data_IF_221649752432
#
_entry.id   IF_221649752432
#
_cell.length_a   1.000
_cell.length_b   1.000
_cell.length_c   1.000
_cell.angle_alpha   90.00
_cell.angle_beta   90.00
_cell.angle_gamma   90.00
#
_symmetry.space_group_name_H-M   'P 1'
#
loop_
_entity.id
_entity.type
_entity.pdbx_description
1 polymer ?
#
# COMPACT_ATOMS: atom_id res chain seq x y z
N UNK A 1 -27.17 15.70 19.46
CA UNK A 1 -26.94 17.16 19.42
C UNK A 1 -24.96 16.92 19.23
N UNK A 2 -24.52 16.15 18.43
CA UNK A 2 -22.68 15.86 18.94
C UNK A 2 -21.81 15.44 17.99
N UNK A 3 -22.45 16.52 16.84
CA UNK A 3 -21.75 15.58 15.45
C UNK A 3 -20.62 16.99 14.76
N UNK A 4 -20.38 18.23 15.55
CA UNK A 4 -19.54 18.54 15.37
C UNK A 4 -17.84 18.25 15.41
N UNK A 5 -17.38 17.02 16.20
CA UNK A 5 -16.16 16.66 16.82
C UNK A 5 -16.06 15.81 15.35
N UNK A 6 -16.48 15.05 15.11
CA UNK A 6 -16.39 13.59 14.01
C UNK A 6 -15.67 14.52 13.07
N UNK A 7 -16.25 15.57 12.42
CA UNK A 7 -15.91 16.24 11.04
C UNK A 7 -15.36 16.75 10.87
N UNK A 8 -14.42 17.67 12.18
CA UNK A 8 -13.27 18.40 12.15
C UNK A 8 -12.05 17.21 12.82
N UNK A 9 -12.74 15.63 12.69
CA UNK A 9 -11.48 14.81 13.13
C UNK A 9 -11.23 13.89 11.55
N UNK A 10 -12.64 14.22 10.46
CA UNK A 10 -12.18 13.70 9.37
C UNK A 10 -11.24 14.75 8.52
N UNK A 11 -11.57 16.13 8.72
CA UNK A 11 -10.60 16.81 7.78
C UNK A 11 -9.06 16.68 8.25
N UNK A 12 -8.97 16.79 9.34
CA UNK A 12 -7.63 16.20 9.75
C UNK A 12 -6.86 15.46 9.33
N UNK A 13 -7.71 13.82 9.49
CA UNK A 13 -7.36 12.93 8.79
C UNK A 13 -6.99 13.09 7.18
N UNK A 14 -8.27 13.70 6.58
CA UNK A 14 -8.00 14.06 4.93
C UNK A 14 -6.62 15.02 4.65
N UNK A 15 -6.89 16.09 5.41
CA UNK A 15 -4.98 16.54 4.92
C UNK A 15 -3.86 15.56 5.25
N UNK A 16 -4.03 15.08 6.65
CA UNK A 16 -2.54 13.96 7.01
C UNK A 16 -2.43 13.05 5.52
N UNK A 17 -3.62 11.90 5.15
CA UNK A 17 -3.31 11.20 3.70
C UNK A 17 -3.24 12.28 2.70
N UNK A 18 -3.34 13.15 2.29
CA UNK A 18 -2.97 14.10 1.23
C UNK A 18 -1.49 14.32 1.20
N UNK A 19 -0.82 14.31 2.70
CA UNK A 19 0.41 15.11 2.89
C UNK A 19 1.22 13.61 2.65
N UNK A 20 0.51 12.47 3.05
CA UNK A 20 1.15 11.35 2.87
C UNK A 20 1.83 11.11 1.26
N UNK A 21 0.34 11.39 0.33
CA UNK A 21 -0.10 11.04 -0.79
C UNK A 21 1.12 12.02 -1.13
N UNK A 22 1.40 13.49 -1.26
CA UNK A 22 2.36 14.36 -1.99
C UNK A 22 3.57 13.70 -1.45
N UNK A 23 3.90 13.46 -0.63
CA UNK A 23 5.16 12.59 -0.74
C UNK A 23 5.64 11.01 -1.02
N UNK A 24 4.51 10.22 -1.25
CA UNK A 24 4.49 8.89 -1.71
C UNK A 24 4.91 9.11 -3.45
N UNK A 25 4.05 10.19 -4.01
CA UNK A 25 3.22 9.91 -5.62
C UNK A 25 5.12 10.04 -6.04
N UNK A 26 5.91 11.09 -5.87
CA UNK A 26 6.90 11.34 -6.81
C UNK A 26 7.55 9.84 -6.68
N UNK A 27 7.67 9.45 -5.09
CA UNK A 27 8.51 7.94 -5.04
C UNK A 27 8.23 6.88 -6.40
N UNK A 28 7.26 6.99 -6.35
CA UNK A 28 6.58 6.38 -7.27
C UNK A 28 6.59 6.38 -8.76
N UNK A 29 6.86 7.51 -8.89
CA UNK A 29 7.59 8.03 -10.09
C UNK A 29 8.65 7.70 -10.62
N UNK A 30 9.93 8.20 -9.73
CA UNK A 30 10.93 7.11 -9.20
C UNK A 30 11.26 6.07 -9.70
N UNK A 31 10.28 5.10 -9.40
CA UNK A 31 10.01 3.64 -9.50
C UNK A 31 10.13 3.47 -10.84
N UNK A 32 9.80 4.35 -11.95
CA UNK A 32 9.44 3.75 -13.35
C UNK A 32 10.62 4.65 -13.89
N UNK A 33 11.28 5.14 -13.24
CA UNK A 33 12.55 5.78 -14.07
C UNK A 33 13.55 4.40 -14.13
N UNK A 34 14.20 4.64 -15.22
CA UNK A 34 14.80 2.87 -15.63
C UNK A 34 16.44 3.20 -14.32
N UNK A 35 16.51 2.95 -13.40
CA UNK A 35 17.58 2.63 -12.48
C UNK A 35 18.94 2.37 -13.48
N UNK A 36 19.38 3.63 -13.69
CA UNK A 36 20.86 3.57 -14.08
C UNK A 36 21.38 3.11 -12.81
N UNK A 37 21.40 1.85 -12.08
CA UNK A 37 22.27 1.92 -11.03
C UNK A 37 23.85 1.86 -11.58
N UNK A 38 24.64 3.03 -11.32
CA UNK A 38 25.83 3.40 -11.37
C UNK A 38 27.11 2.31 -10.67
N UNK A 39 27.83 1.61 -11.70
CA UNK A 39 28.70 0.50 -11.20
C UNK A 39 29.07 0.77 -10.49
N UNK A 40 29.29 1.61 -9.14
CA UNK A 40 30.23 2.18 -8.28
C UNK A 40 29.51 1.88 -6.91
N UNK A 41 28.48 1.07 -6.74
CA UNK A 41 28.01 0.89 -5.15
C UNK A 41 28.50 -0.53 -4.43
N UNK A 42 29.25 -0.67 -4.02
CA UNK A 42 29.78 -1.98 -3.44
C UNK A 42 28.64 -2.72 -2.89
N UNK A 43 28.43 -3.97 -3.00
CA UNK A 43 27.38 -4.93 -2.70
C UNK A 43 27.52 -5.12 -1.29
N UNK A 44 26.03 -5.38 -0.55
CA UNK A 44 25.83 -5.72 0.08
C UNK A 44 27.13 -7.23 1.01
N UNK A 45 27.71 -7.57 1.85
CA UNK A 45 28.30 -9.11 2.34
C UNK A 45 27.41 -9.93 2.18
N UNK A 46 27.52 -10.76 1.40
CA UNK A 46 27.23 -12.16 1.65
C UNK A 46 26.07 -12.71 0.92
N UNK A 47 26.12 -12.65 -0.48
CA UNK A 47 25.64 -13.14 -1.75
C UNK A 47 26.91 -13.50 -3.05
N UNK A 48 27.22 -14.39 -2.81
CA UNK A 48 28.54 -14.65 -4.36
C UNK A 48 26.98 -14.49 -5.64
N UNK A 49 27.67 -13.39 -6.29
CA UNK A 49 26.97 -13.40 -7.77
C UNK A 49 27.28 -14.86 -8.11
N UNK A 50 26.70 -15.32 -8.99
CA UNK A 50 26.86 -15.98 -10.28
C UNK A 50 27.17 -15.51 -11.57
N UNK A 51 28.61 -15.16 -12.02
CA UNK A 51 28.48 -14.64 -12.86
C UNK A 51 27.34 -15.01 -13.94
N UNK A 52 27.31 -13.25 -14.52
CA UNK A 52 26.81 -13.79 -15.82
C UNK A 52 27.07 -14.28 -17.10
N UNK A 53 26.70 -15.80 -17.23
CA UNK A 53 27.37 -16.41 -18.58
C UNK A 53 26.60 -15.73 -19.47
N UNK A 54 27.69 -15.09 -20.01
CA UNK A 54 27.44 -14.41 -21.06
C UNK A 54 26.52 -14.87 -22.52
N UNK A 55 25.68 -14.31 -23.04
CA UNK A 55 24.41 -15.24 -23.98
C UNK A 55 25.16 -16.65 -25.03
N UNK A 56 24.44 -17.37 -24.59
CA UNK A 56 25.23 -18.64 -25.18
C UNK A 56 25.02 -18.70 -26.94
N UNK A 57 25.79 -19.31 -28.35
CA UNK A 57 25.28 -19.68 -29.37
C UNK A 57 23.72 -19.62 -29.88
N UNK A 58 23.38 -20.38 -29.18
CA UNK A 58 21.83 -20.62 -29.06
C UNK A 58 21.23 -19.40 -28.99
N UNK A 59 21.32 -18.80 -27.92
CA UNK A 59 20.55 -17.53 -28.13
C UNK A 59 21.21 -16.36 -28.91
N UNK A 60 21.97 -16.42 -29.41
CA UNK A 60 22.40 -15.43 -30.77
C UNK A 60 21.99 -15.81 -31.77
N UNK A 61 21.34 -17.12 -31.82
CA UNK A 61 21.08 -17.28 -33.52
C UNK A 61 19.57 -17.46 -33.54
N UNK A 62 18.91 -17.61 -32.25
CA UNK A 62 17.46 -16.86 -32.03
C UNK A 62 17.29 -15.48 -32.14
N UNK A 63 18.02 -14.91 -31.26
CA UNK A 63 17.93 -13.62 -31.64
C UNK A 63 17.89 -13.01 -32.97
N UNK A 64 19.06 -13.52 -33.66
CA UNK A 64 19.13 -13.28 -35.13
C UNK A 64 17.86 -12.89 -35.71
N UNK A 65 17.48 -14.64 -35.63
CA UNK A 65 16.06 -14.96 -36.38
C UNK A 65 14.99 -14.24 -35.96
N UNK A 66 14.93 -13.62 -34.86
CA UNK A 66 13.79 -12.80 -34.33
C UNK A 66 13.77 -11.86 -35.07
N UNK A 67 15.05 -11.01 -35.64
CA UNK A 67 15.21 -9.65 -36.04
C UNK A 67 15.20 -9.82 -37.37
N UNK A 68 15.37 -10.54 -38.17
CA UNK A 68 15.41 -10.66 -39.73
C UNK A 68 13.61 -11.22 -39.88
N UNK A 69 13.03 -11.91 -39.03
CA UNK A 69 11.43 -12.14 -38.97
C UNK A 69 10.95 -11.27 -38.84
N UNK A 70 10.40 -9.86 -37.78
CA UNK A 70 10.22 -8.87 -37.41
C UNK A 70 10.41 -7.41 -37.24
N UNK A 71 12.03 -7.47 -37.73
CA UNK A 71 12.55 -5.90 -37.86
C UNK A 71 12.84 -5.56 -36.63
N UNK A 72 12.92 -6.41 -35.20
CA UNK A 72 12.89 -6.19 -33.64
C UNK A 72 14.41 -6.32 -33.28
N UNK A 73 15.56 -5.13 -32.92
CA UNK A 73 16.63 -5.74 -32.73
C UNK A 73 16.28 -6.19 -31.06
N UNK A 74 17.06 -7.05 -30.87
CA UNK A 74 16.30 -7.47 -29.39
C UNK A 74 17.81 -6.31 -28.22
N UNK A 75 16.17 -5.91 -27.72
CA UNK A 75 16.72 -5.33 -26.35
C UNK A 75 18.38 -6.39 -25.64
N UNK A 76 19.38 -5.47 -25.06
CA UNK A 76 20.67 -5.90 -24.56
C UNK A 76 19.87 -6.86 -22.44
N UNK A 77 20.63 -7.60 -22.08
CA UNK A 77 20.59 -8.36 -20.86
C UNK A 77 20.07 -7.35 -19.60
N UNK A 78 19.87 -5.82 -19.89
CA UNK A 78 19.47 -5.31 -18.93
C UNK A 78 18.88 -4.63 -19.14
N UNK A 79 17.53 -5.05 -18.97
CA UNK A 79 15.67 -4.19 -19.36
C UNK A 79 15.64 -4.68 -18.00
N UNK A 80 15.80 -3.88 -16.78
CA UNK A 80 15.20 -3.98 -15.24
C UNK A 80 13.75 -4.35 -15.78
N UNK A 81 12.59 -5.76 -15.33
CA UNK A 81 11.47 -5.79 -15.96
C UNK A 81 10.37 -4.43 -15.39
N UNK A 82 9.82 -3.79 -16.69
CA UNK A 82 8.90 -2.67 -16.38
C UNK A 82 8.36 -2.95 -15.24
N UNK A 83 8.14 -2.56 -14.28
CA UNK A 83 6.94 -2.61 -12.92
C UNK A 83 5.89 -2.24 -13.03
N UNK A 84 5.18 -3.25 -13.92
CA UNK A 84 3.91 -2.94 -14.54
C UNK A 84 2.67 -2.49 -13.42
N UNK A 85 2.91 -3.15 -12.37
CA UNK A 85 1.97 -2.86 -11.46
C UNK A 85 2.18 -1.71 -10.69
N UNK A 86 3.19 -0.54 -10.81
CA UNK A 86 3.73 0.44 -10.56
C UNK A 86 3.03 1.38 -11.17
N UNK A 87 3.14 1.25 -12.61
CA UNK A 87 2.34 1.82 -13.48
C UNK A 87 1.13 1.60 -13.63
N UNK A 88 0.35 0.93 -13.43
CA UNK A 88 -1.09 0.53 -13.34
C UNK A 88 -1.54 1.05 -11.60
N UNK A 89 -0.87 1.36 -10.59
CA UNK A 89 -0.86 1.95 -9.05
C UNK A 89 -0.87 3.62 -10.09
N UNK A 90 0.19 3.97 -10.54
CA UNK A 90 0.40 5.64 -10.97
C UNK A 90 -1.09 6.01 -11.86
N UNK A 91 -1.31 5.56 -12.75
CA UNK A 91 -2.62 5.61 -13.24
C UNK A 91 -3.88 5.68 -12.62
N UNK A 92 -4.27 4.52 -11.44
CA UNK A 92 -5.03 4.38 -10.27
C UNK A 92 -4.89 5.94 -9.73
N UNK A 93 -3.74 6.27 -9.41
CA UNK A 93 -4.21 7.29 -8.58
C UNK A 93 -4.26 8.68 -9.02
N UNK A 94 -3.28 8.67 -10.40
CA UNK A 94 -4.11 9.86 -11.16
C UNK A 94 -5.43 9.91 -11.40
N UNK A 95 -6.32 9.30 -11.84
CA UNK A 95 -7.56 9.33 -12.12
C UNK A 95 -8.25 9.25 -11.05
N UNK A 96 -7.97 8.80 -9.86
CA UNK A 96 -8.53 8.72 -8.24
C UNK A 96 -8.29 10.46 -7.97
N UNK A 97 -7.14 11.08 -8.35
CA UNK A 97 -7.08 12.60 -7.69
C UNK A 97 -7.77 13.28 -8.72
N UNK A 98 -7.99 13.42 -10.04
CA UNK A 98 -8.50 14.28 -11.06
C UNK A 98 -10.34 13.91 -10.73
N UNK A 99 -10.48 12.26 -10.22
CA UNK A 99 -12.22 12.55 -9.96
C UNK A 99 -12.38 13.08 -8.62
N UNK A 100 -11.82 12.80 -7.50
CA UNK A 100 -11.60 13.53 -6.37
C UNK A 100 -11.83 14.83 -6.11
N UNK A 101 -10.90 15.76 -7.37
CA UNK A 101 -10.50 17.09 -7.36
C UNK A 101 -12.11 17.41 -7.94
N UNK A 102 -12.79 16.66 -9.05
CA UNK A 102 -14.03 17.36 -9.61
C UNK A 102 -14.98 17.34 -8.95
N UNK A 103 -15.12 16.25 -7.86
CA UNK A 103 -16.44 15.85 -6.61
C UNK A 103 -16.51 16.68 -6.11
N UNK A 104 -15.29 17.25 -5.31
CA UNK A 104 -14.62 18.39 -4.27
C UNK A 104 -15.35 19.50 -4.87
N UNK A 105 -15.20 20.04 -5.91
CA UNK A 105 -15.63 20.99 -6.89
C UNK A 105 -16.84 21.16 -6.94
N UNK A 106 -17.61 20.07 -7.41
CA UNK A 106 -19.05 19.92 -7.77
C UNK A 106 -19.59 20.01 -6.85
N UNK A 107 -19.53 19.32 -5.39
CA UNK A 107 -20.48 19.35 -3.86
C UNK A 107 -20.38 20.49 -3.56
N UNK A 108 -19.03 21.74 -3.78
CA UNK A 108 -19.01 22.77 -3.12
C UNK A 108 -19.35 23.65 -4.03
N UNK A 109 -19.71 23.43 -4.94
CA UNK A 109 -20.43 24.49 -6.36
C UNK A 109 -19.59 25.54 -6.66
N UNK A 110 -18.14 24.81 -6.73
CA UNK A 110 -16.96 25.74 -7.40
C UNK A 110 -17.41 25.43 -9.16
N UNK A 111 -16.70 26.13 -9.66
CA UNK A 111 -16.45 25.97 -11.60
C UNK A 111 -15.18 24.97 -11.52
N UNK A 112 -15.59 24.17 -12.43
CA UNK A 112 -14.68 23.17 -12.82
C UNK A 112 -13.22 23.12 -12.63
N UNK A 113 -12.63 22.27 -12.00
CA UNK A 113 -10.87 22.42 -11.52
C UNK A 113 -10.27 22.66 -13.17
N UNK A 114 -8.78 23.32 -13.27
CA UNK A 114 -7.96 23.16 -14.02
C UNK A 114 -7.30 22.09 -14.30
N UNK A 115 -6.73 21.84 -15.85
CA UNK A 115 -6.03 20.84 -15.72
C UNK A 115 -4.81 20.99 -15.10
N UNK A 116 -4.28 19.98 -14.30
CA UNK A 116 -3.01 20.48 -13.28
C UNK A 116 -2.76 18.41 -12.96
N UNK A 117 -1.25 18.84 -12.77
CA UNK A 117 -0.84 17.75 -12.35
C UNK A 117 -1.51 17.20 -10.72
N UNK A 118 -1.35 15.70 -10.59
CA UNK A 118 -1.78 15.00 -9.07
C UNK A 118 -1.24 15.13 -8.14
N UNK A 119 -0.23 16.45 -7.73
CA UNK A 119 0.52 17.15 -6.25
C UNK A 119 -0.44 18.68 -6.19
N UNK A 120 -0.08 18.87 -7.50
CA UNK A 120 -1.34 20.72 -7.96
C UNK A 120 -2.52 20.52 -7.35
N UNK A 121 -3.41 19.18 -8.10
CA UNK A 121 -4.71 18.94 -7.74
C UNK A 121 -4.82 18.69 -6.35
N UNK A 122 -3.49 17.84 -5.44
CA UNK A 122 -3.90 17.38 -4.06
C UNK A 122 -3.84 18.66 -3.09
N UNK A 123 -3.18 19.49 -3.75
CA UNK A 123 -2.83 20.86 -2.99
C UNK A 123 -4.07 21.71 -2.80
N UNK A 124 -4.74 21.61 -3.87
CA UNK A 124 -5.58 22.04 -4.02
C UNK A 124 -7.06 21.70 -3.36
N UNK A 125 -7.28 20.33 -3.83
CA UNK A 125 -8.55 19.53 -2.37
C UNK A 125 -7.86 19.71 -1.22
N UNK A 126 -6.74 20.19 -0.61
CA UNK A 126 -5.99 20.40 0.18
C UNK A 126 -6.38 21.48 1.40
N UNK A 127 -6.43 22.44 0.39
CA UNK A 127 -6.98 24.60 0.58
C UNK A 127 -8.78 23.82 0.96
N UNK A 128 -9.34 23.37 -0.01
CA UNK A 128 -10.73 23.18 0.32
C UNK A 128 -11.66 22.57 1.43
N UNK A 129 -10.33 21.82 2.11
CA UNK A 129 -11.01 21.24 3.54
C UNK A 129 -11.50 21.98 4.37
N UNK A 130 -11.13 22.96 4.63
CA UNK A 130 -11.57 24.08 5.91
C UNK A 130 -13.10 24.62 5.35
N UNK A 131 -13.58 24.37 3.80
CA UNK A 131 -15.26 24.95 3.09
C UNK A 131 -15.69 23.25 3.66
N UNK A 132 -14.98 22.37 3.26
CA UNK A 132 -15.36 20.77 3.24
C UNK A 132 -16.07 20.37 4.86
N UNK A 133 -15.21 20.59 5.96
CA UNK A 133 -15.66 20.91 7.23
C UNK A 133 -16.97 21.08 7.38
N UNK A 134 -17.97 21.70 6.58
CA UNK A 134 -19.13 22.29 6.87
C UNK A 134 -20.25 20.83 6.59
N UNK A 135 -19.66 20.11 5.64
CA UNK A 135 -20.00 18.97 4.92
C UNK A 135 -19.90 17.61 5.31
N UNK A 136 -19.93 16.95 6.63
CA UNK A 136 -19.61 16.00 7.04
C UNK A 136 -19.54 14.70 5.96
N UNK A 137 -20.42 14.80 4.87
CA UNK A 137 -20.35 13.29 3.83
C UNK A 137 -19.07 13.81 3.22
N UNK A 138 -18.79 14.96 2.56
CA UNK A 138 -17.79 15.80 1.76
C UNK A 138 -16.38 14.86 2.16
N UNK A 139 -16.59 15.82 3.76
CA UNK A 139 -15.08 15.27 4.66
C UNK A 139 -14.69 14.28 4.96
N UNK A 140 -15.52 13.22 4.77
CA UNK A 140 -15.33 11.45 5.16
C UNK A 140 -15.49 10.53 3.64
N UNK A 141 -15.93 11.33 2.69
CA UNK A 141 -15.43 11.22 1.19
C UNK A 141 -13.80 11.69 0.73
N UNK A 142 -13.19 12.63 1.19
CA UNK A 142 -12.13 13.55 1.05
C UNK A 142 -11.26 12.23 1.47
N UNK A 143 -11.64 11.70 3.04
CA UNK A 143 -10.85 11.22 4.09
C UNK A 143 -10.64 9.82 3.11
N UNK A 144 -12.06 8.75 2.61
CA UNK A 144 -11.37 7.81 2.27
C UNK A 144 -10.90 7.67 1.28
N UNK A 145 -11.28 8.57 0.02
CA UNK A 145 -10.62 8.52 -1.20
C UNK A 145 -9.08 8.58 -1.27
N UNK A 146 -8.49 9.90 -0.35
CA UNK A 146 -6.74 9.93 0.07
C UNK A 146 -6.31 8.90 0.35
N UNK A 147 -6.99 8.56 1.47
CA UNK A 147 -6.69 6.96 2.48
C UNK A 147 -6.49 5.94 1.71
N UNK A 148 -7.42 5.74 0.80
CA UNK A 148 -7.33 4.97 -0.24
C UNK A 148 -6.08 4.70 -1.23
N UNK A 149 -5.87 5.64 -2.00
CA UNK A 149 -4.66 6.17 -2.96
C UNK A 149 -3.30 5.85 -2.21
N UNK A 150 -3.48 6.31 -1.01
CA UNK A 150 -2.00 6.71 0.20
C UNK A 150 -1.32 5.24 0.71
N UNK A 151 -2.58 4.48 0.72
CA UNK A 151 -1.99 2.60 0.74
C UNK A 151 -2.08 2.36 -0.36
N UNK A 152 -2.49 2.14 -1.50
CA UNK A 152 -2.39 1.77 -2.37
C UNK A 152 -0.61 2.05 -2.87
N UNK A 153 0.07 3.59 -3.34
CA UNK A 153 1.26 3.71 -3.14
C UNK A 153 2.23 2.85 -2.12
N UNK A 154 1.59 3.05 -0.52
CA UNK A 154 2.64 2.08 0.19
C UNK A 154 2.82 0.87 -0.26
N UNK A 155 1.87 0.33 -0.85
CA UNK A 155 2.25 -1.00 -1.44
C UNK A 155 2.77 -1.12 -2.32
N UNK A 156 2.79 -0.42 -3.81
CA UNK A 156 3.14 -0.48 -4.73
C UNK A 156 4.92 0.15 -4.38
N UNK A 157 5.51 0.71 -3.42
CA UNK A 157 6.87 1.05 -3.08
C UNK A 157 7.55 -0.29 -2.44
N UNK A 158 6.71 -1.01 -2.37
CA UNK A 158 7.06 -1.90 -1.14
C UNK A 158 7.31 -2.22 0.09
N UNK A 159 7.02 -0.97 0.79
CA UNK A 159 7.47 -0.48 1.86
C UNK A 159 6.32 -1.52 3.03
N UNK A 160 7.21 -2.32 3.88
CA UNK A 160 6.87 -3.60 4.66
C UNK A 160 5.57 -2.59 5.71
N UNK A 161 4.58 -2.86 5.83
CA UNK A 161 3.13 -3.24 6.25
C UNK A 161 4.06 -3.02 8.11
N UNK A 162 3.81 -1.90 8.53
CA UNK A 162 3.82 -1.47 10.22
C UNK A 162 3.00 -2.80 10.86
N UNK A 163 4.11 -3.88 11.85
CA UNK A 163 3.26 -4.91 11.99
C UNK A 163 3.50 -4.74 13.88
N UNK A 164 2.20 -4.14 14.26
CA UNK A 164 1.69 -4.37 15.52
C UNK A 164 1.92 -5.37 16.87
N UNK A 165 2.64 -6.07 17.33
CA UNK A 165 2.38 -6.80 18.56
C UNK A 165 1.08 -6.75 19.34
N UNK A 166 0.42 -7.64 19.39
CA UNK A 166 -0.76 -7.69 20.09
C UNK A 166 -0.29 -8.67 21.45
N UNK A 167 -1.20 -8.38 22.38
CA UNK A 167 -1.53 -9.16 23.71
C UNK A 167 -2.15 -10.56 23.40
N UNK A 168 -2.29 -11.40 24.21
CA UNK A 168 -2.63 -12.58 23.64
C UNK A 168 -1.78 -14.15 23.64
N UNK A 169 -2.57 -15.53 23.40
CA UNK A 169 -1.67 -16.41 22.58
C UNK A 169 -2.43 -16.99 21.69
N UNK A 170 -1.92 -17.49 20.46
CA UNK A 170 -2.79 -18.07 19.59
C UNK A 170 -3.52 -19.29 19.95
N UNK A 171 -5.09 -19.12 19.39
CA UNK A 171 -5.86 -20.01 19.76
C UNK A 171 -5.42 -21.56 19.63
N UNK A 172 -4.66 -21.74 18.46
CA UNK A 172 -4.47 -23.06 17.85
C UNK A 172 -2.54 -23.08 18.16
N UNK A 173 -1.91 -22.73 18.17
CA UNK A 173 -0.53 -22.81 18.66
C UNK A 173 0.07 -22.39 19.97
N UNK A 174 -0.46 -21.80 20.88
CA UNK A 174 -0.82 -21.04 22.19
C UNK A 174 0.38 -20.62 21.99
N UNK A 175 1.36 -19.97 21.59
CA UNK A 175 2.21 -19.12 21.35
C UNK A 175 2.00 -17.40 21.00
N UNK A 176 2.94 -17.20 21.90
CA UNK A 176 3.15 -15.59 21.80
C UNK A 176 3.16 -14.83 20.72
N UNK A 177 2.43 -14.85 19.46
CA UNK A 177 3.13 -14.75 18.10
C UNK A 177 1.92 -14.12 17.36
N UNK A 178 1.19 -13.43 17.98
CA UNK A 178 -0.02 -12.60 17.56
C UNK A 178 0.71 -11.26 17.16
N UNK A 179 -0.35 -11.17 15.64
CA UNK A 179 0.57 -9.48 15.11
C UNK A 179 -0.50 -8.97 14.11
N UNK A 180 -1.33 -7.80 14.67
CA UNK A 180 -1.85 -6.91 13.63
C UNK A 180 -1.15 -6.30 13.26
N UNK A 181 -2.14 -6.21 11.39
CA UNK A 181 -1.69 -5.86 10.39
C UNK A 181 -2.68 -4.89 10.06
N UNK A 182 -2.52 -3.54 9.82
CA UNK A 182 -3.23 -2.14 10.28
C UNK A 182 -3.62 -2.30 8.62
N UNK A 183 -2.86 -2.29 7.58
CA UNK A 183 -3.20 -2.00 6.27
C UNK A 183 -3.91 -3.21 5.88
N UNK A 184 -4.26 -4.58 6.23
CA UNK A 184 -5.20 -5.15 6.38
C UNK A 184 -6.59 -5.63 7.11
N UNK A 185 -6.32 -4.80 8.03
CA UNK A 185 -7.76 -4.74 8.85
C UNK A 185 -7.38 -6.19 9.54
N UNK A 186 -6.54 -7.16 9.40
CA UNK A 186 -6.32 -8.47 10.19
C UNK A 186 -5.16 -8.73 11.79
N UNK A 187 -5.50 -9.15 12.53
CA UNK A 187 -4.32 -10.14 13.35
C UNK A 187 -4.06 -11.85 12.87
N UNK A 188 -2.77 -11.78 12.55
CA UNK A 188 -2.61 -12.77 12.32
C UNK A 188 -1.29 -13.58 13.16
N UNK A 189 -1.47 -15.26 13.40
CA UNK A 189 -0.56 -15.62 14.00
C UNK A 189 1.12 -15.71 13.02
N UNK A 190 1.96 -15.04 13.44
CA UNK A 190 3.60 -15.12 12.77
C UNK A 190 4.06 -16.47 12.72
N UNK A 191 3.93 -17.28 13.80
CA UNK A 191 4.70 -18.74 13.79
C UNK A 191 4.14 -19.43 12.58
N UNK A 192 5.69 -19.70 11.55
CA UNK A 192 5.87 -20.26 10.53
C UNK A 192 5.32 -21.84 10.84
N UNK A 193 5.22 -22.73 11.81
CA UNK A 193 4.69 -23.87 12.55
C UNK A 193 3.09 -24.09 12.14
N UNK A 194 2.85 -22.61 12.63
CA UNK A 194 1.07 -22.40 13.36
C UNK A 194 0.56 -22.61 11.94
N UNK A 195 -0.79 -24.03 12.07
CA UNK A 195 -2.03 -24.09 11.38
C UNK A 195 -3.03 -24.02 12.76
N UNK A 196 -4.13 -23.61 11.73
CA UNK A 196 -5.76 -23.76 12.16
C UNK A 196 -6.27 -25.07 12.03
N UNK A 197 -7.79 -25.23 12.89
CA UNK A 197 -8.40 -25.91 12.90
C UNK A 197 -9.00 -26.38 11.84
N UNK A 198 -9.54 -25.08 10.98
CA UNK A 198 -10.53 -25.22 9.96
C UNK A 198 -9.78 -26.02 8.49
N UNK A 199 -10.94 -27.03 7.66
CA UNK A 199 -10.38 -27.65 6.73
C UNK A 199 -10.22 -27.02 5.75
N UNK A 200 -10.75 -25.77 5.50
CA UNK A 200 -11.20 -25.09 4.34
C UNK A 200 -9.97 -23.49 4.15
N UNK A 201 -9.39 -23.89 5.38
CA UNK A 201 -7.98 -22.39 5.58
C UNK A 201 -6.80 -23.12 4.88
N UNK A 202 -6.86 -21.80 3.52
CA UNK A 202 -5.31 -22.24 2.81
C UNK A 202 -3.79 -22.63 3.72
N UNK A 203 -3.61 -21.73 5.32
CA UNK A 203 -3.09 -21.78 6.00
C UNK A 203 -2.29 -23.18 6.47
N UNK A 204 -3.17 -24.30 6.16
CA UNK A 204 -2.89 -25.75 6.58
C UNK A 204 -1.92 -26.38 4.76
N UNK A 205 -2.17 -25.74 3.81
CA UNK A 205 -1.46 -26.27 2.77
C UNK A 205 -0.07 -25.75 2.17
N UNK A 206 -0.62 -24.27 2.58
CA UNK A 206 0.74 -22.87 2.04
C UNK A 206 1.19 -22.50 3.30
N UNK A 207 2.85 -23.01 3.25
CA UNK A 207 3.00 -22.60 3.91
C UNK A 207 3.92 -21.08 3.36
N UNK A 208 3.09 -20.68 2.91
CA UNK A 208 3.29 -19.25 2.93
C UNK A 208 1.88 -17.75 3.11
N UNK A 209 0.95 -18.91 3.38
CA UNK A 209 -0.36 -18.72 3.94
C UNK A 209 -0.91 -18.61 4.69
N UNK A 210 -1.38 -17.67 5.95
CA UNK A 210 -1.07 -17.68 7.35
C UNK A 210 -2.87 -17.13 7.88
N UNK A 211 -3.11 -18.45 8.73
CA UNK A 211 -4.87 -17.93 9.16
C UNK A 211 -4.87 -15.80 9.39
N UNK A 212 -5.81 -15.80 8.70
CA UNK A 212 -5.67 -14.29 9.27
C UNK A 212 -7.80 -13.92 10.54
N UNK A 213 -7.28 -13.67 11.53
CA UNK A 213 -8.95 -13.32 11.88
C UNK A 213 -9.01 -11.39 11.47
N UNK A 214 -9.75 -11.23 10.59
CA UNK A 214 -10.61 -10.27 9.86
C UNK A 214 -11.57 -10.13 11.21
N UNK A 215 -11.63 -7.93 11.34
CA UNK A 215 -12.69 -7.33 12.11
C UNK A 215 -13.81 -8.33 12.90
N UNK A 216 -14.45 -9.02 12.05
CA UNK A 216 -15.86 -9.71 12.47
C UNK A 216 -15.85 -11.14 13.23
N UNK A 217 -13.91 -11.14 13.38
CA UNK A 217 -13.50 -12.37 14.10
C UNK A 217 -12.53 -12.06 15.39
N UNK A 218 -12.58 -10.90 16.08
CA UNK A 218 -11.97 -10.48 16.90
C UNK A 218 -12.76 -10.31 18.20
N UNK A 219 -13.80 -10.39 17.99
CA UNK A 219 -14.04 -10.46 19.25
C UNK A 219 -13.44 -12.29 19.79
N UNK A 220 -14.22 -12.68 18.85
CA UNK A 220 -13.84 -14.49 19.55
C UNK A 220 -12.77 -14.85 19.53
N UNK A 221 -11.80 -14.22 18.74
CA UNK A 221 -10.31 -14.05 19.08
C UNK A 221 -9.83 -13.42 20.66
N UNK A 222 -10.18 -12.58 20.85
CA UNK A 222 -10.05 -12.08 22.47
C UNK A 222 -10.35 -13.10 23.65
N UNK A 223 -11.56 -13.46 23.23
CA UNK A 223 -11.52 -14.69 24.08
C UNK A 223 -11.33 -15.99 24.05
N UNK A 224 -10.58 -16.02 22.72
CA UNK A 224 -9.77 -17.71 22.85
C UNK A 224 -8.59 -17.40 23.13
N UNK A 225 -7.83 -16.15 22.96
CA UNK A 225 -6.31 -15.70 23.25
C UNK A 225 -6.05 -14.87 24.80
N UNK A 226 -6.77 -14.23 25.59
CA UNK A 226 -7.16 -14.08 26.11
C UNK A 226 -6.48 -11.95 25.71
N UNK A 227 -6.65 -11.88 24.50
CA UNK A 227 -5.82 -10.77 24.14
C UNK A 227 -7.11 -9.30 24.44
N UNK A 228 -6.87 -8.23 24.70
CA UNK A 228 -8.03 -7.42 25.07
C UNK A 228 -8.33 -6.86 23.40
N UNK A 229 -9.57 -6.92 23.28
CA UNK A 229 -10.67 -6.36 22.34
C UNK A 229 -10.08 -5.04 22.09
N UNK A 230 -10.00 -3.82 23.23
CA UNK A 230 -9.68 -2.48 22.59
C UNK A 230 -8.51 -2.22 22.13
N UNK A 231 -7.71 -3.45 22.53
CA UNK A 231 -5.96 -3.56 22.01
C UNK A 231 -6.22 -3.89 20.99
N UNK A 232 -6.55 -5.32 20.03
CA UNK A 232 -6.72 -5.64 18.73
C UNK A 232 -7.35 -4.47 18.11
N UNK A 233 -8.38 -3.91 18.18
CA UNK A 233 -9.02 -2.49 17.58
C UNK A 233 -7.74 -1.67 17.67
N UNK A 234 -7.09 -1.04 18.53
CA UNK A 234 -6.11 0.42 18.69
C UNK A 234 -4.98 -0.51 17.86
N UNK A 235 -4.53 -1.77 17.87
CA UNK A 235 -3.62 -1.74 17.05
C UNK A 235 -3.47 -2.33 15.84
N UNK A 236 -4.88 -2.43 14.96
CA UNK A 236 -4.88 -2.70 13.90
C UNK A 236 -5.85 -0.83 13.38
N UNK A 237 -5.67 -0.12 14.32
CA UNK A 237 -6.39 1.37 14.17
C UNK A 237 -4.77 1.47 13.58
N UNK A 238 -4.85 2.81 13.14
CA UNK A 238 -3.48 3.44 11.28
C UNK A 238 -2.42 3.41 12.30
N UNK A 239 -1.16 2.86 12.06
CA UNK A 239 0.15 3.53 12.42
C UNK A 239 0.35 4.48 11.96
N UNK A 240 -0.17 5.14 10.33
CA UNK A 240 -0.30 6.14 10.41
C UNK A 240 -0.58 7.65 11.10
N UNK A 241 -1.76 7.32 11.82
CA UNK A 241 -1.62 8.30 13.04
C UNK A 241 -0.79 8.78 13.92
N UNK A 242 0.12 7.32 13.85
CA UNK A 242 1.17 7.56 15.02
C UNK A 242 2.33 8.13 14.44
N UNK A 243 2.71 8.03 13.32
CA UNK A 243 4.16 8.67 12.70
C UNK A 243 3.62 10.39 12.12
N UNK A 244 2.19 10.41 12.44
CA UNK A 244 2.05 11.36 11.95
C UNK A 244 1.71 12.65 13.50
N UNK A 245 1.97 11.81 14.29
CA UNK A 245 1.76 12.58 15.77
C UNK A 245 3.35 12.93 16.32
N UNK A 246 4.47 12.43 15.53
CA UNK A 246 5.66 12.52 16.26
C UNK A 246 6.41 13.82 15.00
#
# INVERSE_FOLDING_TARGET
>A
MTAPTDDRAAVRDAALWIELLLRQFPELLHELAPARRSPSAPPPDGARPHAARGRTRAEREEALRVEQAHGLTPSGPTTAPLRLHVSDTIRDITDGVVELDEAVHDRLRLPRPRRAQVPERLLRVAALLGRASEDAVLAAHIRDETRRMARRCTRALGAAEPVVRVSGRCPWCDSVSLRAFPARHAVLCVNPACRCADRDCDCRTDPAHRHAWTQSAWVRLAEESGADLGELAGATADTAEREVHR
#
